data_IF_534545573128
#
_entry.id   IF_534545573128
#
_cell.length_a   1.000
_cell.length_b   1.000
_cell.length_c   1.000
_cell.angle_alpha   90.00
_cell.angle_beta   90.00
_cell.angle_gamma   90.00
#
_symmetry.space_group_name_H-M   'P 1'
#
loop_
_entity.id
_entity.type
_entity.pdbx_description
1 polymer ?
#
# COMPACT_ATOMS: atom_id res chain seq x y z
N UNK A 1 -12.91 5.29 10.89
CA UNK A 1 -13.65 6.82 10.56
C UNK A 1 -13.34 6.99 9.46
N UNK A 2 -12.07 6.75 8.91
CA UNK A 2 -11.56 7.24 7.22
C UNK A 2 -12.19 5.84 6.38
N UNK A 3 -12.70 5.14 6.65
CA UNK A 3 -13.31 3.91 5.33
C UNK A 3 -14.79 4.68 4.71
N UNK A 4 -15.54 5.23 5.99
CA UNK A 4 -16.64 5.84 5.78
C UNK A 4 -16.65 7.10 4.73
N UNK A 5 -15.40 7.86 5.01
CA UNK A 5 -14.97 8.79 4.35
C UNK A 5 -14.75 8.64 2.59
N UNK A 6 -14.01 7.21 2.00
CA UNK A 6 -13.74 7.18 1.35
C UNK A 6 -14.93 6.80 0.26
N UNK A 7 -15.82 5.69 0.84
CA UNK A 7 -17.29 5.09 0.44
C UNK A 7 -17.80 6.37 0.23
N UNK A 8 -17.53 7.64 0.89
CA UNK A 8 -18.87 8.77 0.44
C UNK A 8 -17.52 9.28 -0.77
N UNK A 9 -16.70 9.62 -1.24
CA UNK A 9 -15.89 9.56 -2.17
C UNK A 9 -16.41 9.07 -3.28
N UNK A 10 -16.93 7.56 -3.18
CA UNK A 10 -17.33 6.59 -4.04
C UNK A 10 -16.14 5.56 -4.30
N UNK A 11 -15.21 5.40 -3.15
CA UNK A 11 -14.02 4.45 -3.10
C UNK A 11 -14.96 3.24 -2.74
N UNK A 12 -14.05 2.08 -2.91
CA UNK A 12 -14.58 0.68 -2.29
C UNK A 12 -13.41 0.94 -0.96
N UNK A 13 -13.06 0.20 -0.28
CA UNK A 13 -12.23 0.77 1.56
C UNK A 13 -12.68 -1.14 2.04
N UNK A 14 -11.38 -1.18 2.08
CA UNK A 14 -11.15 -2.80 3.05
C UNK A 14 -10.85 -2.92 4.13
N UNK A 15 -11.14 -2.27 5.47
CA UNK A 15 -10.52 -2.04 6.48
C UNK A 15 -9.64 -3.33 7.14
N UNK A 16 -8.72 -3.12 8.10
CA UNK A 16 -7.37 -4.25 8.56
C UNK A 16 -7.14 -3.60 10.03
N UNK A 17 -7.23 -4.44 10.42
CA UNK A 17 -7.06 -4.20 12.07
C UNK A 17 -5.20 -4.92 12.30
N UNK A 18 -4.27 -5.30 11.47
CA UNK A 18 -3.73 -5.09 11.81
C UNK A 18 -2.90 -5.08 10.22
N UNK A 19 -1.58 -4.99 10.38
CA UNK A 19 -0.39 -4.89 8.69
C UNK A 19 -0.22 -6.25 8.03
N UNK A 20 -0.59 -7.67 9.51
CA UNK A 20 -0.24 -8.70 8.80
C UNK A 20 -1.90 -9.51 8.17
N UNK A 21 -2.79 -8.60 8.64
CA UNK A 21 -4.49 -8.66 7.61
C UNK A 21 -4.06 -8.25 6.21
N UNK A 22 -3.82 -6.90 6.46
CA UNK A 22 -3.67 -6.36 4.99
C UNK A 22 -2.31 -7.32 4.10
N UNK A 23 -1.81 -8.07 4.74
CA UNK A 23 -0.78 -9.14 3.55
C UNK A 23 -1.76 -9.80 3.13
N UNK A 24 -2.77 -10.63 3.91
CA UNK A 24 -3.56 -11.59 3.85
C UNK A 24 -4.38 -11.73 2.77
N UNK A 25 -5.08 -9.93 2.78
CA UNK A 25 -6.07 -10.09 2.02
C UNK A 25 -5.37 -9.24 0.58
N UNK A 26 -4.71 -9.07 0.51
CA UNK A 26 -3.63 -8.30 -0.42
C UNK A 26 -2.79 -9.63 -1.63
N UNK A 27 -2.56 -10.37 -1.07
CA UNK A 27 -2.18 -12.13 -1.02
C UNK A 27 -3.49 -12.84 -1.74
N UNK A 28 -4.51 -12.35 -1.10
CA UNK A 28 -5.64 -13.28 -1.55
C UNK A 28 -6.21 -12.95 -2.97
N UNK A 29 -6.41 -11.81 -2.94
CA UNK A 29 -6.72 -10.98 -4.10
C UNK A 29 -6.31 -9.62 -4.48
N UNK A 30 -4.92 -10.29 -5.69
CA UNK A 30 -3.34 -9.69 -6.32
C UNK A 30 -4.34 -8.80 -7.61
N UNK A 31 -4.17 -7.36 -7.08
CA UNK A 31 -4.82 -6.56 -8.25
C UNK A 31 -6.30 -6.23 -7.94
N UNK A 32 -6.91 -5.99 -6.77
CA UNK A 32 -8.38 -5.81 -6.50
C UNK A 32 -7.91 -4.45 -5.47
N UNK A 33 -6.65 -3.86 -5.76
CA UNK A 33 -6.70 -2.91 -4.36
C UNK A 33 -5.52 -1.80 -5.51
N UNK A 34 -6.19 -0.54 -5.88
CA UNK A 34 -4.78 0.79 -6.47
C UNK A 34 -4.06 0.85 -4.98
N UNK A 35 -4.60 1.49 -4.05
CA UNK A 35 -3.98 1.55 -2.57
C UNK A 35 -4.46 1.19 -1.57
N UNK A 36 -2.89 1.31 -0.70
CA UNK A 36 -2.70 1.16 0.62
C UNK A 36 -2.58 2.22 1.23
N UNK A 37 -3.44 2.63 2.12
CA UNK A 37 -3.12 3.53 3.33
C UNK A 37 -3.26 2.51 4.74
N UNK A 38 -2.20 3.07 5.79
CA UNK A 38 -1.64 2.69 6.68
C UNK A 38 -1.27 3.61 7.74
N UNK A 39 -1.20 3.39 9.20
CA UNK A 39 -0.67 4.06 9.76
C UNK A 39 0.99 3.84 9.40
N UNK A 40 1.53 4.97 9.65
CA UNK A 40 3.12 4.66 9.86
C UNK A 40 3.70 3.27 10.94
N UNK A 41 3.59 3.96 12.26
CA UNK A 41 3.43 3.18 13.23
C UNK A 41 2.31 2.39 13.98
N UNK A 42 2.65 1.18 13.78
CA UNK A 42 1.73 0.16 14.03
C UNK A 42 2.07 -1.14 15.16
N UNK A 43 1.29 -1.47 15.38
CA UNK A 43 2.09 -2.91 16.76
C UNK A 43 2.26 -4.23 15.72
N UNK A 44 3.15 -5.06 15.73
CA UNK A 44 3.84 -6.13 15.29
C UNK A 44 4.53 -5.64 13.63
N UNK A 45 3.72 -5.00 13.04
CA UNK A 45 4.03 -4.63 11.57
C UNK A 45 3.94 -3.33 11.18
N UNK A 46 5.17 -1.91 11.02
CA UNK A 46 4.90 -0.95 10.99
C UNK A 46 4.82 -0.99 9.11
N UNK A 47 4.22 0.36 8.96
CA UNK A 47 3.87 0.97 7.60
C UNK A 47 4.60 0.73 6.59
N UNK A 48 5.92 1.36 6.90
CA UNK A 48 7.14 1.13 6.33
C UNK A 48 7.50 -0.54 5.61
N UNK A 49 7.27 -1.40 6.55
CA UNK A 49 7.96 -2.37 6.50
C UNK A 49 6.56 -3.72 5.29
N UNK A 50 5.06 -3.04 5.82
CA UNK A 50 4.55 -3.39 5.36
C UNK A 50 4.34 -3.18 3.93
N UNK A 51 4.75 -1.56 3.69
CA UNK A 51 5.00 -1.33 2.17
C UNK A 51 5.89 -1.88 1.56
N UNK A 52 7.05 -2.23 1.92
CA UNK A 52 8.07 -3.20 1.44
C UNK A 52 7.56 -4.77 1.50
N UNK A 53 6.83 -5.21 1.57
CA UNK A 53 6.91 -6.38 1.97
C UNK A 53 4.92 -6.46 0.50
N UNK A 54 4.54 -5.52 0.69
CA UNK A 54 3.15 -5.25 -0.51
C UNK A 54 4.10 -5.03 -1.85
N UNK A 55 5.04 -4.90 -2.17
CA UNK A 55 5.71 -4.41 -3.28
C UNK A 55 6.13 -5.77 -3.86
N UNK A 56 6.63 -6.59 -3.09
CA UNK A 56 6.98 -7.75 -3.36
C UNK A 56 6.28 -8.69 -3.76
N UNK A 57 5.34 -8.71 -3.03
CA UNK A 57 3.88 -9.57 -3.42
C UNK A 57 3.02 -9.16 -4.56
N UNK A 58 2.91 -7.76 -4.69
CA UNK A 58 2.09 -7.56 -6.01
C UNK A 58 3.67 -6.70 -6.88
N UNK A 59 3.86 -6.92 -8.42
CA UNK A 59 4.58 -6.22 -9.09
C UNK A 59 3.35 -5.31 -9.89
N UNK A 60 3.65 -4.12 -9.49
CA UNK A 60 3.31 -2.79 -9.62
C UNK A 60 3.03 -2.88 -11.43
N UNK A 61 1.97 -2.76 -12.14
CA UNK A 61 2.19 -2.47 -13.33
C UNK A 61 2.24 -1.15 -13.58
N UNK A 62 2.39 -0.44 -12.56
CA UNK A 62 2.48 1.49 -13.19
C UNK A 62 3.71 1.55 -12.37
N UNK A 63 4.64 1.06 -12.40
CA UNK A 63 6.27 1.97 -12.38
C UNK A 63 6.18 3.39 -13.25
N UNK A 64 5.34 4.64 -12.70
CA UNK A 64 6.35 5.52 -13.21
C UNK A 64 7.57 5.49 -12.25
N UNK A 65 8.20 4.96 -13.17
CA UNK A 65 10.03 5.03 -12.66
C UNK A 65 9.99 6.23 -12.25
N UNK A 66 10.25 6.85 -11.01
CA UNK A 66 11.13 7.94 -10.45
C UNK A 66 12.32 8.02 -10.65
N UNK A 67 12.53 7.89 -11.73
CA UNK A 67 14.19 7.54 -12.03
C UNK A 67 14.51 8.19 -11.38
N UNK A 68 15.70 8.05 -10.24
CA UNK A 68 17.07 9.07 -10.62
C UNK A 68 17.11 10.16 -11.19
N UNK A 69 17.08 11.45 -10.81
CA UNK A 69 18.30 12.02 -11.07
C UNK A 69 19.41 12.58 -10.73
N UNK A 70 20.25 11.67 -11.15
CA UNK A 70 21.44 11.80 -10.87
C UNK A 70 22.21 12.45 -12.27
N UNK A 71 22.52 13.56 -11.44
CA UNK A 71 23.00 14.53 -12.85
C UNK A 71 24.46 14.96 -12.20
N UNK A 72 25.48 14.12 -11.95
CA UNK A 72 26.92 15.17 -11.82
C UNK A 72 27.11 15.86 -12.68
N UNK A 73 27.01 16.67 -12.79
CA UNK A 73 27.32 17.88 -13.13
C UNK A 73 28.92 18.17 -13.24
N UNK A 74 29.76 17.50 -13.72
CA UNK A 74 31.34 18.17 -13.75
C UNK A 74 31.46 20.08 -14.14
#
# INVERSE_FOLDING_TARGET
>A
MIVRQLTRLGWSATPCATGLEALRQLGARPGDFDVLLTDVRMPSLDGPELSRRVRALVPSPHRADVGRNGGAHA
#
